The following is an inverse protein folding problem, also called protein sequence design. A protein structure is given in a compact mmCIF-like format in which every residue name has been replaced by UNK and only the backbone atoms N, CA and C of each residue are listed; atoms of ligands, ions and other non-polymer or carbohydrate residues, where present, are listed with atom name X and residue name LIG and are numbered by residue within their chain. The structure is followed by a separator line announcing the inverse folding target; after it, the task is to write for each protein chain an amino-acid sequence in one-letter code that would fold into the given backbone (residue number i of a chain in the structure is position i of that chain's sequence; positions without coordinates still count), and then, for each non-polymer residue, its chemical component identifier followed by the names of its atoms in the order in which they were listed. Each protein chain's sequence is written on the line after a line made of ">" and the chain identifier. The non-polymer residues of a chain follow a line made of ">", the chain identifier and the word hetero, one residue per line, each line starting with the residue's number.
data_IF_100956239499
#
_entry.id   IF_100956239499
#
_cell.length_a   1.000
_cell.length_b   1.000
_cell.length_c   1.000
_cell.angle_alpha   90.00
_cell.angle_beta   90.00
_cell.angle_gamma   90.00
#
_symmetry.space_group_name_H-M   'P 1'
#
loop_
_entity.id
_entity.type
_entity.pdbx_description
1 polymer ?
#
# COMPACT_ATOMS: atom_id res chain seq x y z
N UNK A 1 10.52 -4.36 7.29
CA UNK A 1 9.57 -4.42 7.13
C UNK A 1 8.59 -5.56 6.55
N UNK A 2 9.42 -6.12 5.86
CA UNK A 2 9.28 -7.47 5.25
C UNK A 2 8.44 -8.16 6.23
N UNK A 3 9.04 -8.92 7.29
CA UNK A 3 8.85 -9.41 8.77
C UNK A 3 7.79 -8.76 8.83
N UNK A 4 8.10 -7.47 9.35
CA UNK A 4 6.26 -6.95 10.29
C UNK A 4 5.30 -6.83 9.47
N UNK A 5 6.00 -6.60 7.81
CA UNK A 5 4.00 -6.83 7.14
C UNK A 5 3.44 -8.52 7.27
N UNK A 6 3.94 -9.36 7.73
CA UNK A 6 3.31 -10.91 7.96
C UNK A 6 2.53 -10.98 9.65
N UNK A 7 3.58 -10.19 10.15
CA UNK A 7 3.42 -9.87 11.99
C UNK A 7 1.85 -9.89 12.40
N UNK A 8 1.47 -10.86 13.93
CA UNK A 8 -0.04 -11.22 14.14
C UNK A 8 -0.46 -9.59 14.47
N UNK A 9 0.32 -8.25 15.09
CA UNK A 9 -0.08 -7.50 15.42
C UNK A 9 -0.37 -6.59 14.33
N UNK A 10 -1.59 -5.67 13.74
CA UNK A 10 -1.54 -5.02 13.04
C UNK A 10 -1.07 -4.11 12.82
N UNK A 11 -0.55 -3.74 13.74
CA UNK A 11 -0.31 -2.20 13.73
C UNK A 11 1.91 -2.27 13.55
N UNK A 12 2.13 -2.96 14.05
CA UNK A 12 3.48 -3.49 13.27
C UNK A 12 3.57 -3.41 11.58
N UNK A 13 2.27 -4.03 10.94
CA UNK A 13 2.03 -4.51 9.55
C UNK A 13 1.66 -2.98 9.07
N UNK A 14 0.47 -2.22 9.64
CA UNK A 14 0.45 -0.52 9.24
C UNK A 14 1.48 -0.10 9.24
N UNK A 15 2.47 0.22 10.14
CA UNK A 15 3.95 0.62 10.54
C UNK A 15 4.86 0.11 8.47
N UNK A 16 4.62 -0.71 8.58
CA UNK A 16 5.42 -1.48 7.72
C UNK A 16 4.77 -0.98 6.34
N UNK A 17 3.43 -0.93 6.27
CA UNK A 17 2.59 -0.27 5.30
C UNK A 17 3.19 1.42 4.73
N UNK A 18 2.86 2.06 5.59
CA UNK A 18 3.61 3.85 6.12
C UNK A 18 4.80 3.93 6.24
N UNK A 19 6.10 2.91 6.14
CA UNK A 19 7.23 3.55 6.43
C UNK A 19 8.04 4.38 5.37
N UNK A 20 7.58 4.13 3.95
CA UNK A 20 8.34 5.39 3.24
C UNK A 20 7.06 6.23 2.81
N UNK A 21 6.26 6.61 3.28
CA UNK A 21 5.30 8.10 2.96
C UNK A 21 6.25 8.96 2.44
N UNK A 22 7.15 9.59 3.44
CA UNK A 22 8.40 10.49 3.19
C UNK A 22 9.42 10.27 2.12
N UNK A 23 9.53 9.33 1.45
CA UNK A 23 10.84 8.92 0.73
C UNK A 23 11.08 9.27 -0.52
N UNK A 24 9.48 9.85 -1.15
CA UNK A 24 9.39 10.30 -2.22
C UNK A 24 10.16 9.78 -3.90
N UNK A 25 11.44 10.09 -4.20
CA UNK A 25 11.29 9.12 -4.92
C UNK A 25 12.70 8.12 -5.07
N UNK A 26 12.69 8.66 -3.45
CA UNK A 26 13.68 7.44 -2.79
C UNK A 26 12.86 5.86 -2.26
N UNK A 27 11.54 5.94 -2.92
CA UNK A 27 10.33 4.94 -2.58
C UNK A 27 11.13 3.67 -3.08
N UNK A 28 11.08 2.50 -2.08
CA UNK A 28 11.87 1.46 -3.18
C UNK A 28 10.37 0.89 -3.23
N UNK A 29 9.65 0.47 -4.71
CA UNK A 29 8.95 0.17 -4.84
C UNK A 29 8.46 -1.52 -4.64
N UNK A 30 9.57 -2.33 -5.23
CA UNK A 30 9.73 -3.75 -4.89
C UNK A 30 9.15 -3.92 -3.45
N UNK A 31 10.25 -2.67 -2.20
CA UNK A 31 9.27 -3.24 -1.23
C UNK A 31 8.28 -3.23 -0.64
N UNK A 32 7.66 -1.83 -1.30
CA UNK A 32 6.32 -1.44 -1.72
C UNK A 32 5.45 -2.17 -1.66
N UNK A 33 5.10 -3.01 -3.23
CA UNK A 33 4.70 -4.18 -3.42
C UNK A 33 4.93 -5.17 -2.89
N UNK A 34 5.55 -5.79 -2.16
CA UNK A 34 5.79 -6.86 -1.38
C UNK A 34 4.95 -6.65 0.05
N UNK A 35 5.32 -5.28 0.94
CA UNK A 35 4.68 -5.11 1.92
C UNK A 35 2.86 -5.21 1.77
N UNK A 36 2.95 -4.20 0.85
CA UNK A 36 1.30 -4.12 0.43
C UNK A 36 0.81 -5.75 -0.18
N UNK A 37 1.31 -6.13 -0.87
CA UNK A 37 0.72 -7.91 -1.09
C UNK A 37 0.46 -8.75 -0.01
N UNK A 38 1.25 -8.73 1.20
CA UNK A 38 1.22 -9.76 2.13
C UNK A 38 0.01 -9.31 3.16
N UNK A 39 -0.48 -7.93 2.71
CA UNK A 39 -2.01 -7.73 3.46
C UNK A 39 -2.97 -7.04 2.62
N UNK A 40 -2.98 -7.97 1.94
CA UNK A 40 -4.13 -8.58 0.68
C UNK A 40 -5.36 -9.07 1.79
N UNK A 41 -6.43 -8.86 1.29
CA UNK A 41 -7.56 -9.97 2.42
C UNK A 41 -7.84 -9.52 3.61
N UNK A 42 -6.99 -8.34 4.21
CA UNK A 42 -7.10 -8.19 5.25
C UNK A 42 -8.84 -7.40 5.95
N UNK A 43 -8.90 -7.79 6.70
CA UNK A 43 -10.49 -7.06 6.96
C UNK A 43 -10.26 -5.76 7.78
N UNK A 44 -8.90 -5.81 8.25
CA UNK A 44 -9.10 -4.65 9.62
C UNK A 44 -8.99 -3.11 8.54
N UNK A 45 -9.66 -2.25 9.23
CA UNK A 45 -10.11 -1.39 8.51
C UNK A 45 -8.85 -0.26 8.06
N UNK A 46 -7.71 -0.29 9.49
CA UNK A 46 -6.41 0.06 9.29
C UNK A 46 -5.46 -0.40 8.21
N UNK A 47 -5.54 -1.62 8.06
CA UNK A 47 -4.66 -1.60 7.19
C UNK A 47 -4.90 -1.72 5.83
N UNK A 48 -6.06 -2.01 5.24
CA UNK A 48 -6.75 -1.33 4.39
C UNK A 48 -6.71 0.55 3.76
N UNK A 49 -6.64 0.87 4.86
CA UNK A 49 -6.72 2.76 5.28
C UNK A 49 -5.21 2.69 4.80
N UNK A 50 -4.38 2.17 5.51
CA UNK A 50 -2.69 2.28 5.05
C UNK A 50 -2.57 2.18 3.52
N UNK A 51 -2.83 0.58 2.93
CA UNK A 51 -2.49 0.54 1.81
C UNK A 51 -2.96 1.69 0.99
N UNK A 52 -4.24 2.32 0.82
CA UNK A 52 -4.78 2.94 0.05
C UNK A 52 -4.43 4.68 0.18
N UNK A 53 -3.43 4.89 1.57
CA UNK A 53 -2.96 5.99 1.50
C UNK A 53 -1.78 6.01 1.27
N UNK A 54 -1.08 5.06 1.61
CA UNK A 54 0.52 4.88 1.00
C UNK A 54 0.73 5.03 -0.57
N UNK A 55 -0.15 4.19 -1.54
CA UNK A 55 -0.33 4.25 -2.87
C UNK A 55 -0.81 5.55 -3.25
N UNK A 56 -1.94 5.79 -2.72
CA UNK A 56 -1.93 7.17 -2.76
C UNK A 56 -1.28 8.53 -2.73
N UNK A 57 -0.37 8.37 -1.94
CA UNK A 57 0.93 9.07 -1.15
C UNK A 57 1.75 9.26 -2.30
N UNK A 58 2.21 7.95 -2.70
CA UNK A 58 3.11 7.68 -4.03
C UNK A 58 2.53 7.80 -5.31
N UNK A 59 1.31 8.39 -5.42
CA UNK A 59 1.02 8.57 -6.45
C UNK A 59 1.46 9.75 -6.92
N UNK A 60 1.54 10.90 -6.07
CA UNK A 60 2.45 12.12 -6.64
C UNK A 60 3.71 11.94 -6.70
N UNK A 61 4.01 11.33 -7.28
CA UNK A 61 5.25 10.80 -7.63
C UNK A 61 5.34 9.77 -8.41
N UNK A 62 4.84 8.99 -8.50
CA UNK A 62 4.96 7.97 -9.65
C UNK A 62 3.50 7.83 -9.82
N UNK A 63 2.50 8.20 -10.65
CA UNK A 63 1.05 8.11 -10.99
C UNK A 63 0.94 6.70 -11.88
N UNK A 64 1.72 6.38 -12.63
CA UNK A 64 1.92 5.39 -13.61
C UNK A 64 2.05 3.82 -13.30
N UNK A 65 3.19 3.87 -12.51
CA UNK A 65 3.06 3.02 -11.49
C UNK A 65 2.18 2.41 -10.40
N UNK A 66 1.74 3.68 -9.69
CA UNK A 66 0.58 3.35 -8.76
C UNK A 66 -0.47 2.99 -9.68
N UNK A 67 -0.90 3.55 -10.66
CA UNK A 67 -2.06 2.74 -11.71
C UNK A 67 -1.66 1.24 -12.37
N UNK A 68 -0.38 1.29 -12.62
CA UNK A 68 -0.10 -0.04 -13.11
C UNK A 68 -0.14 -1.53 -11.92
N UNK A 69 0.17 -0.97 -10.61
CA UNK A 69 0.03 -2.00 -9.21
C UNK A 69 -1.32 -2.06 -9.06
N UNK A 70 -2.67 -0.75 -9.14
CA UNK A 70 -3.91 -1.23 -8.89
C UNK A 70 -4.07 -2.18 -10.22
N UNK A 71 -4.39 -1.93 -11.34
CA UNK A 71 -4.91 -2.69 -12.50
C UNK A 71 -3.71 -3.79 -12.38
N UNK A 72 -3.08 -4.11 -11.82
CA UNK A 72 -2.45 -5.89 -11.61
C UNK A 72 -2.78 -6.84 -10.45
N UNK A 73 -3.24 -5.71 -9.27
CA UNK A 73 -3.97 -6.04 -8.16
C UNK A 73 -5.23 -6.15 -7.59
N UNK A 74 -5.85 -5.36 -8.46
CA UNK A 74 -7.33 -5.19 -7.64
C UNK A 74 -8.17 -6.18 -7.60
N UNK A 75 -8.39 -7.14 -8.22
CA UNK A 75 -8.85 -8.55 -7.75
C UNK A 75 -8.58 -8.75 -6.34
N UNK A 76 -7.77 -8.61 -5.52
CA UNK A 76 -7.28 -8.91 -4.43
C UNK A 76 -7.50 -7.71 -2.86
N UNK A 77 -7.47 -6.40 -3.91
CA UNK A 77 -7.53 -5.25 -2.94
C UNK A 77 -9.23 -4.83 -2.40
N UNK A 78 -8.82 -4.63 -1.40
CA UNK A 78 -10.48 -3.73 -0.86
C UNK A 78 -10.34 -2.97 -1.32
N UNK A 79 -12.48 -2.55 -1.60
CA UNK A 79 -12.64 -1.07 -2.28
C UNK A 79 -12.24 -0.22 -2.07
N UNK A 80 -12.11 -0.03 -0.61
CA UNK A 80 -11.54 1.21 0.04
C UNK A 80 -9.95 1.48 -0.25
N UNK A 81 -9.45 0.38 -0.43
CA UNK A 81 -7.83 0.64 -0.66
C UNK A 81 -7.69 1.27 -2.21
N UNK A 82 -8.73 1.01 -3.27
CA UNK A 82 -8.55 0.93 -4.50
C UNK A 82 -9.22 2.95 -4.54
N UNK A 83 -10.43 2.88 -4.05
CA UNK A 83 -10.70 4.15 -3.48
C UNK A 83 -10.04 5.43 -3.36
N UNK A 84 -9.16 5.18 -2.25
CA UNK A 84 -8.09 6.14 -1.95
C UNK A 84 -6.87 5.95 -2.55
N UNK A 85 -6.45 4.74 -3.20
CA UNK A 85 -5.02 5.19 -4.14
C UNK A 85 -5.59 5.73 -5.95
N UNK A 86 -6.35 5.53 -6.24
CA UNK A 86 -6.94 6.30 -7.20
C UNK A 86 -7.31 7.59 -7.25
N UNK A 87 -7.25 8.18 -5.69
CA UNK A 87 -7.87 9.60 -5.98
C UNK A 87 -7.34 10.77 -6.86
N UNK A 88 -6.10 10.66 -7.09
CA UNK A 88 -5.25 11.18 -7.73
C UNK A 88 -5.11 10.76 -9.25
N UNK A 89 -5.22 9.49 -9.62
CA UNK A 89 -4.68 8.41 -11.01
C UNK A 89 -5.66 9.49 -12.19
#
# INVERSE_FOLDING_TARGET
>A
MRQWSLEEDFWLRRIAIDHQLMCKDLTDTDLLAEVICNNFGQTEFFINKAIGWSLRNYSKVNPDWVRAFIDQHASQMASLSIREASKYL
#
